data_IF_197975629783
#
_entry.id   IF_197975629783
#
_cell.length_a   1.000
_cell.length_b   1.000
_cell.length_c   1.000
_cell.angle_alpha   90.00
_cell.angle_beta   90.00
_cell.angle_gamma   90.00
#
_symmetry.space_group_name_H-M   'P 1'
#
loop_
_entity.id
_entity.type
_entity.pdbx_description
1 polymer ?
#
# COMPACT_ATOMS: atom_id res chain seq x y z
N UNK A 1 21.96 -65.23 -25.74
CA UNK A 1 21.41 -65.96 -26.45
C UNK A 1 21.24 -64.99 -27.98
N UNK A 2 22.12 -64.72 -28.99
CA UNK A 2 21.34 -65.50 -30.34
C UNK A 2 20.79 -64.65 -30.72
N UNK A 3 20.86 -63.89 -32.36
CA UNK A 3 21.62 -63.99 -33.32
C UNK A 3 21.12 -62.65 -34.46
N UNK A 4 21.63 -61.61 -35.00
CA UNK A 4 22.05 -61.64 -36.71
C UNK A 4 21.13 -62.60 -37.14
N UNK A 5 21.20 -61.51 -38.31
CA UNK A 5 21.50 -61.64 -39.86
C UNK A 5 20.78 -60.34 -40.45
N UNK A 6 21.68 -59.77 -41.29
CA UNK A 6 22.64 -59.99 -42.48
C UNK A 6 21.84 -60.33 -44.11
N UNK A 7 21.54 -59.31 -44.61
CA UNK A 7 21.77 -59.60 -46.19
C UNK A 7 21.92 -58.09 -46.81
N UNK A 8 23.05 -58.56 -47.72
CA UNK A 8 23.53 -57.61 -49.07
C UNK A 8 22.88 -56.94 -49.70
N UNK A 9 23.90 -56.40 -50.59
CA UNK A 9 23.81 -55.85 -52.03
C UNK A 9 22.91 -56.49 -53.14
N UNK A 10 22.53 -55.74 -54.22
CA UNK A 10 23.33 -55.35 -55.11
C UNK A 10 23.61 -54.24 -55.84
N UNK A 11 24.48 -53.86 -56.23
CA UNK A 11 25.15 -52.60 -57.15
C UNK A 11 24.36 -52.73 -58.45
N UNK A 12 24.00 -51.93 -58.95
CA UNK A 12 23.89 -51.40 -60.93
C UNK A 12 24.86 -50.45 -60.86
N UNK A 13 25.79 -50.91 -61.90
CA UNK A 13 26.46 -49.65 -63.01
C UNK A 13 25.35 -49.32 -63.85
N UNK A 14 25.83 -48.18 -64.30
CA UNK A 14 25.89 -47.69 -66.33
C UNK A 14 25.12 -46.67 -66.20
N UNK A 15 26.00 -46.01 -67.24
CA UNK A 15 26.24 -45.10 -68.22
C UNK A 15 27.13 -43.62 -68.16
N UNK A 16 28.41 -43.12 -68.37
CA UNK A 16 28.86 -41.90 -68.32
C UNK A 16 27.99 -41.38 -69.62
N UNK A 17 27.61 -40.21 -69.46
CA UNK A 17 27.07 -39.19 -70.73
C UNK A 17 27.91 -37.83 -70.42
N UNK A 18 29.02 -37.48 -70.93
CA UNK A 18 29.68 -36.25 -71.17
C UNK A 18 28.65 -35.06 -71.37
N UNK A 19 28.54 -34.14 -70.40
CA UNK A 19 27.30 -33.12 -71.42
C UNK A 19 28.41 -31.52 -70.93
N UNK A 20 28.49 -30.91 -71.90
CA UNK A 20 29.70 -30.20 -71.89
C UNK A 20 28.96 -28.82 -70.74
N UNK A 21 30.07 -28.31 -69.88
CA UNK A 21 29.95 -26.97 -69.24
C UNK A 21 29.36 -26.06 -70.00
N UNK A 22 28.45 -25.24 -69.72
CA UNK A 22 28.26 -23.82 -70.06
C UNK A 22 28.57 -23.21 -68.68
N UNK A 23 29.48 -22.25 -69.22
CA UNK A 23 29.93 -21.11 -68.43
C UNK A 23 28.41 -20.30 -67.95
N UNK A 24 27.95 -20.52 -66.59
CA UNK A 24 26.89 -19.57 -65.88
C UNK A 24 27.77 -18.07 -65.65
N UNK A 25 27.13 -16.72 -65.99
CA UNK A 25 27.34 -15.05 -65.71
C UNK A 25 27.86 -15.21 -64.33
N UNK A 26 28.69 -14.65 -63.88
CA UNK A 26 28.87 -14.28 -62.12
C UNK A 26 28.11 -13.53 -61.27
N UNK A 27 27.26 -14.51 -60.58
CA UNK A 27 26.48 -13.85 -59.49
C UNK A 27 27.03 -12.63 -58.95
N UNK A 28 26.09 -11.74 -59.18
CA UNK A 28 26.06 -10.21 -58.21
C UNK A 28 26.13 -10.72 -56.67
N UNK A 29 27.09 -10.52 -56.17
CA UNK A 29 27.46 -10.21 -54.88
C UNK A 29 26.03 -9.35 -54.28
N UNK A 30 25.14 -9.20 -53.69
CA UNK A 30 24.01 -8.68 -52.85
C UNK A 30 24.67 -8.64 -51.44
N UNK A 31 25.46 -7.44 -51.56
CA UNK A 31 26.01 -6.77 -50.57
C UNK A 31 24.48 -5.81 -50.01
N UNK A 32 23.52 -6.88 -49.46
CA UNK A 32 22.38 -6.59 -48.89
C UNK A 32 22.56 -6.95 -47.63
N UNK A 33 23.09 -6.91 -46.13
CA UNK A 33 22.63 -7.44 -45.36
C UNK A 33 23.49 -6.31 -44.01
N UNK A 34 24.48 -5.46 -44.22
CA UNK A 34 25.37 -4.91 -43.22
C UNK A 34 25.28 -3.51 -42.67
N UNK A 35 23.97 -3.00 -43.09
CA UNK A 35 23.35 -1.66 -42.47
C UNK A 35 22.06 -2.26 -41.85
N UNK A 36 21.14 -3.45 -41.57
CA UNK A 36 20.19 -3.97 -40.69
C UNK A 36 21.19 -4.17 -39.38
N UNK A 37 22.21 -5.12 -39.32
CA UNK A 37 22.99 -5.62 -38.24
C UNK A 37 22.94 -4.43 -37.06
N UNK A 38 24.02 -3.40 -37.93
CA UNK A 38 24.07 -2.39 -36.92
C UNK A 38 22.99 -1.20 -36.52
N UNK A 39 22.00 -1.17 -37.49
CA UNK A 39 21.14 -0.35 -36.42
C UNK A 39 19.94 -1.33 -35.86
N UNK A 40 20.04 -2.63 -35.69
CA UNK A 40 19.28 -3.62 -34.68
C UNK A 40 19.99 -3.55 -33.46
N UNK A 41 21.63 -3.55 -33.55
CA UNK A 41 22.17 -3.56 -32.82
C UNK A 41 22.52 -2.19 -31.84
N UNK A 42 22.38 -0.98 -32.26
CA UNK A 42 22.10 0.46 -32.02
C UNK A 42 21.13 0.31 -31.24
N UNK A 43 19.69 -0.07 -31.33
CA UNK A 43 18.29 -0.03 -31.13
C UNK A 43 18.23 -0.47 -30.09
N UNK A 44 19.06 -1.97 -30.09
CA UNK A 44 18.86 -2.61 -28.59
C UNK A 44 19.97 -2.16 -27.56
N UNK A 45 21.27 -1.65 -27.76
CA UNK A 45 21.71 -1.04 -26.86
C UNK A 45 20.84 0.31 -26.29
N UNK A 46 20.00 1.05 -27.25
CA UNK A 46 19.51 2.34 -27.04
C UNK A 46 18.21 1.62 -25.97
N UNK A 47 17.51 0.50 -25.97
CA UNK A 47 16.76 0.14 -25.26
C UNK A 47 17.28 -0.54 -23.98
N UNK A 48 18.60 -1.06 -24.28
CA UNK A 48 19.09 -1.70 -22.59
C UNK A 48 19.46 -0.48 -21.85
N UNK A 49 19.79 0.92 -22.40
CA UNK A 49 20.57 1.95 -21.71
C UNK A 49 18.76 2.73 -21.29
N UNK A 50 17.81 3.00 -21.85
CA UNK A 50 16.75 3.32 -21.42
C UNK A 50 16.03 2.33 -20.57
N UNK A 51 16.15 1.15 -20.41
CA UNK A 51 15.39 0.25 -19.51
C UNK A 51 16.67 0.12 -18.20
N UNK A 52 18.28 0.03 -18.70
CA UNK A 52 18.57 0.23 -17.04
C UNK A 52 18.35 1.69 -16.30
N UNK A 53 18.22 2.57 -17.24
CA UNK A 53 17.82 4.23 -16.95
C UNK A 53 16.80 4.49 -16.09
N UNK A 54 15.70 3.68 -16.57
CA UNK A 54 14.60 3.88 -15.86
C UNK A 54 14.39 2.76 -14.67
N UNK A 55 14.88 1.89 -14.60
CA UNK A 55 15.07 0.97 -13.12
C UNK A 55 15.93 1.50 -12.34
N UNK A 56 16.82 2.34 -12.59
CA UNK A 56 17.57 3.37 -11.73
C UNK A 56 16.73 4.11 -11.02
N UNK A 57 16.04 5.01 -12.13
CA UNK A 57 14.99 6.26 -11.64
C UNK A 57 14.04 5.47 -10.98
N UNK A 58 13.47 4.35 -10.92
CA UNK A 58 12.29 3.75 -10.64
C UNK A 58 13.44 3.26 -8.91
N UNK A 59 14.85 2.73 -8.54
CA UNK A 59 14.80 2.26 -7.74
C UNK A 59 15.37 3.28 -6.76
N UNK A 60 15.47 4.79 -7.03
CA UNK A 60 15.82 5.68 -6.58
C UNK A 60 14.67 6.28 -6.14
N UNK A 61 14.33 6.52 -4.69
CA UNK A 61 13.60 7.17 -3.82
C UNK A 61 12.82 8.42 -4.21
N UNK A 62 11.59 9.16 -4.33
CA UNK A 62 11.65 10.30 -5.00
C UNK A 62 10.28 11.46 -4.24
N UNK A 63 10.20 10.77 -3.06
CA UNK A 63 9.63 11.46 -1.93
C UNK A 63 9.66 11.61 -0.86
N UNK A 64 11.00 12.07 -0.45
CA UNK A 64 11.88 12.11 1.11
C UNK A 64 10.64 12.61 1.80
N UNK A 65 10.67 12.37 2.63
CA UNK A 65 9.65 13.40 3.98
C UNK A 65 10.69 14.54 4.55
N UNK A 66 10.17 15.65 4.48
CA UNK A 66 10.29 16.62 5.01
C UNK A 66 9.85 17.42 6.15
N UNK A 67 8.56 17.59 6.40
CA UNK A 67 7.73 18.31 7.53
C UNK A 67 6.37 17.85 7.23
N UNK A 68 5.60 18.06 7.97
CA UNK A 68 3.64 17.92 8.27
C UNK A 68 3.39 18.27 7.06
N UNK A 69 3.84 19.87 6.31
CA UNK A 69 3.33 20.88 5.40
C UNK A 69 3.29 19.46 4.18
N UNK A 70 4.61 18.85 4.04
CA UNK A 70 4.65 17.98 2.46
C UNK A 70 4.18 17.06 2.53
N UNK A 71 3.28 16.41 3.51
CA UNK A 71 2.45 14.98 3.78
C UNK A 71 1.16 16.01 3.21
N UNK A 72 0.60 17.12 3.94
CA UNK A 72 -0.59 17.62 3.33
C UNK A 72 -0.08 17.90 2.06
N UNK A 73 0.42 18.15 1.12
CA UNK A 73 0.06 18.64 -0.37
C UNK A 73 -0.06 17.44 -0.84
N UNK A 74 0.82 16.39 -0.59
CA UNK A 74 1.04 15.15 -0.92
C UNK A 74 -0.31 14.80 -1.12
N UNK A 75 -1.09 14.80 -0.19
CA UNK A 75 -2.60 14.28 -0.09
C UNK A 75 -3.93 15.22 -0.30
N UNK A 76 -3.31 16.78 -0.58
CA UNK A 76 -3.92 17.73 -1.35
C UNK A 76 -3.74 17.50 -2.60
N UNK A 77 -2.81 16.80 -3.42
CA UNK A 77 -2.90 16.11 -4.89
C UNK A 77 -3.41 15.20 -5.41
N UNK A 78 -3.78 14.35 -4.44
CA UNK A 78 -3.99 12.99 -4.38
C UNK A 78 -5.83 12.77 -4.51
N UNK A 79 -6.43 13.96 -3.32
CA UNK A 79 -7.73 14.23 -3.00
C UNK A 79 -8.09 15.03 -4.69
N UNK A 80 -7.17 16.02 -5.45
CA UNK A 80 -7.74 16.74 -6.39
C UNK A 80 -7.87 15.86 -7.84
N UNK A 81 -6.46 14.53 -7.78
CA UNK A 81 -6.33 14.01 -8.67
C UNK A 81 -7.42 13.01 -8.77
N UNK A 82 -8.40 12.61 -7.85
CA UNK A 82 -9.37 11.81 -7.98
C UNK A 82 -8.73 10.22 -8.63
N UNK A 83 -7.97 10.01 -8.48
CA UNK A 83 -7.53 8.47 -8.99
C UNK A 83 -7.72 7.92 -8.24
N UNK A 84 -7.15 8.11 -6.53
CA UNK A 84 -7.34 7.27 -5.63
C UNK A 84 -7.86 7.00 -5.00
N UNK A 85 -8.92 7.85 -4.79
CA UNK A 85 -10.22 8.13 -4.57
C UNK A 85 -11.29 6.86 -5.32
N UNK A 86 -10.95 6.80 -7.00
CA UNK A 86 -11.13 5.84 -8.00
C UNK A 86 -11.29 4.38 -7.60
N UNK A 87 -9.74 4.14 -7.46
CA UNK A 87 -9.77 2.63 -7.06
C UNK A 87 -9.53 2.51 -5.88
N UNK A 88 -9.43 3.11 -4.68
CA UNK A 88 -9.18 2.75 -3.75
C UNK A 88 -10.48 3.47 -2.35
N UNK A 89 -11.63 3.47 -3.58
CA UNK A 89 -13.12 4.35 -2.78
C UNK A 89 -13.18 5.86 -1.77
N UNK A 90 -13.71 5.70 -0.55
CA UNK A 90 -13.65 6.65 0.34
C UNK A 90 -12.61 6.14 1.32
N UNK A 91 -12.29 4.74 1.20
CA UNK A 91 -10.95 4.60 2.19
C UNK A 91 -9.68 4.21 1.91
N UNK A 92 -8.73 5.20 2.49
CA UNK A 92 -7.43 4.94 2.13
C UNK A 92 -6.53 4.29 3.16
N UNK A 93 -6.94 3.33 3.36
CA UNK A 93 -6.24 2.40 4.16
C UNK A 93 -6.38 0.74 3.54
N UNK A 94 -5.46 -0.22 3.92
CA UNK A 94 -5.53 -1.49 3.57
C UNK A 94 -6.78 -2.38 3.76
N UNK A 95 -7.07 -3.50 3.58
CA UNK A 95 -8.38 -4.12 3.52
C UNK A 95 -8.21 -5.21 4.84
N UNK A 96 -9.00 -5.84 4.92
CA UNK A 96 -8.77 -7.12 5.82
C UNK A 96 -9.89 -8.34 4.77
N UNK A 97 -8.89 -9.37 5.28
CA UNK A 97 -9.09 -10.81 4.36
C UNK A 97 -8.78 -11.41 5.37
N UNK A 98 -10.04 -12.30 5.69
CA UNK A 98 -10.37 -13.60 6.35
C UNK A 98 -9.43 -14.99 5.49
N UNK A 99 -9.29 -15.92 6.53
CA UNK A 99 -8.41 -17.02 5.81
C UNK A 99 -9.43 -17.58 4.85
N UNK A 100 -10.63 -17.40 5.04
CA UNK A 100 -11.40 -18.08 3.80
C UNK A 100 -11.68 -16.96 2.72
N UNK A 101 -11.30 -15.51 2.64
CA UNK A 101 -10.87 -15.09 1.31
C UNK A 101 -9.85 -15.11 0.88
N UNK A 102 -8.51 -15.49 1.57
CA UNK A 102 -7.22 -15.61 0.82
C UNK A 102 -6.94 -17.19 0.53
N UNK A 103 -7.58 -18.20 1.43
CA UNK A 103 -7.88 -19.83 0.55
C UNK A 103 -8.57 -19.54 -1.29
N UNK A 104 -9.80 -18.59 -0.81
CA UNK A 104 -10.07 -18.32 -2.34
C UNK A 104 -9.62 -17.59 -3.05
N UNK A 105 -8.75 -17.09 -2.97
CA UNK A 105 -7.34 -16.77 -3.63
C UNK A 105 -7.84 -14.67 -3.87
N UNK A 106 -8.78 -14.41 -2.65
CA UNK A 106 -8.94 -12.81 -2.85
C UNK A 106 -7.54 -12.02 -2.88
N UNK A 107 -7.72 -11.16 -3.90
CA UNK A 107 -6.45 -10.12 -3.74
C UNK A 107 -5.32 -10.59 -4.49
N UNK A 108 -5.49 -11.64 -5.35
CA UNK A 108 -4.93 -12.12 -6.63
C UNK A 108 -5.58 -11.66 -8.00
N UNK A 109 -4.90 -11.47 -8.95
CA UNK A 109 -5.45 -11.25 -10.24
C UNK A 109 -6.44 -11.81 -10.50
N UNK A 110 -7.29 -12.62 -10.43
CA UNK A 110 -8.93 -13.68 -10.61
C UNK A 110 -9.26 -13.43 -9.20
N UNK A 111 -8.84 -12.96 -7.94
CA UNK A 111 -9.45 -13.60 -6.74
C UNK A 111 -10.18 -11.74 -6.97
N UNK A 112 -9.85 -11.19 -7.67
CA UNK A 112 -10.63 -9.43 -7.03
C UNK A 112 -11.71 -9.64 -7.24
N UNK A 113 -12.35 -10.92 -7.54
CA UNK A 113 -13.95 -11.06 -7.88
C UNK A 113 -14.47 -12.13 -6.36
N UNK A 114 -13.32 -12.81 -6.02
CA UNK A 114 -14.10 -13.53 -4.55
C UNK A 114 -14.22 -12.28 -3.36
N UNK A 115 -13.42 -10.89 -3.22
CA UNK A 115 -13.65 -9.78 -2.69
C UNK A 115 -13.91 -8.92 -3.31
N UNK A 116 -14.36 -7.84 -3.06
CA UNK A 116 -14.22 -6.46 -3.72
C UNK A 116 -13.58 -5.70 -2.59
N UNK A 117 -12.27 -4.78 -3.54
CA UNK A 117 -11.33 -3.80 -2.64
C UNK A 117 -11.71 -2.49 -1.87
N UNK A 118 -13.09 -2.14 -2.16
CA UNK A 118 -14.06 -1.25 -1.26
C UNK A 118 -14.24 -2.29 -0.27
N UNK A 119 -15.03 -3.10 -0.01
CA UNK A 119 -15.73 -4.50 0.84
C UNK A 119 -14.58 -4.81 1.83
N UNK A 120 -13.36 -5.42 1.11
CA UNK A 120 -12.51 -5.35 2.38
C UNK A 120 -11.97 -4.22 3.30
N UNK A 121 -12.05 -2.92 2.52
CA UNK A 121 -11.66 -1.97 3.75
C UNK A 121 -12.77 -1.74 4.42
N UNK A 122 -13.94 -2.09 4.49
CA UNK A 122 -15.14 -1.64 4.94
C UNK A 122 -14.86 -2.84 6.18
N UNK A 123 -14.69 -4.47 5.60
CA UNK A 123 -14.62 -5.39 6.45
C UNK A 123 -13.42 -5.11 7.43
N UNK A 124 -12.18 -4.08 6.90
CA UNK A 124 -11.05 -3.86 8.05
C UNK A 124 -11.62 -3.23 9.43
N UNK A 125 -12.61 -2.20 8.68
CA UNK A 125 -13.04 -1.21 9.76
C UNK A 125 -14.48 -1.41 10.69
N UNK A 126 -14.84 -2.92 10.24
CA UNK A 126 -15.93 -3.40 11.17
C UNK A 126 -14.96 -5.04 12.00
N UNK A 127 -13.86 -5.05 11.65
CA UNK A 127 -12.93 -6.43 12.66
C UNK A 127 -12.05 -5.03 13.63
N UNK A 128 -11.61 -4.44 12.85
CA UNK A 128 -10.68 -2.98 13.96
C UNK A 128 -11.80 -3.03 15.52
N UNK A 129 -13.21 -2.22 14.99
CA UNK A 129 -13.97 -2.16 15.87
C UNK A 129 -14.45 -3.13 16.86
N UNK A 130 -14.37 -4.12 16.51
CA UNK A 130 -14.79 -5.56 17.21
C UNK A 130 -13.60 -6.05 17.92
N UNK A 131 -12.20 -5.55 17.62
CA UNK A 131 -11.22 -5.87 18.14
C UNK A 131 -10.88 -5.10 19.00
N UNK A 132 -11.25 -3.80 18.85
CA UNK A 132 -11.34 -2.58 20.03
C UNK A 132 -11.66 -2.77 21.44
N UNK A 133 -12.99 -3.10 21.41
CA UNK A 133 -13.59 -3.84 22.41
C UNK A 133 -14.36 -2.07 22.84
N UNK A 134 -14.50 -1.33 21.75
CA UNK A 134 -15.29 0.23 22.63
C UNK A 134 -16.81 -0.32 23.01
N UNK A 135 -17.44 0.55 23.77
CA UNK A 135 -18.87 0.21 24.09
C UNK A 135 -19.40 0.47 23.01
N UNK A 136 -20.49 -0.11 23.02
CA UNK A 136 -21.64 -0.40 21.68
C UNK A 136 -21.71 1.31 21.59
N UNK A 137 -21.90 2.53 22.58
CA UNK A 137 -22.41 3.56 21.98
C UNK A 137 -22.02 4.65 23.02
N UNK A 138 -20.15 5.03 21.83
CA UNK A 138 -19.58 6.23 22.48
C UNK A 138 -20.13 7.16 22.50
N UNK A 139 -20.53 8.28 22.84
CA UNK A 139 -20.61 9.57 22.58
C UNK A 139 -19.89 10.41 21.85
N UNK A 140 -18.61 10.19 22.04
CA UNK A 140 -17.91 10.80 21.07
C UNK A 140 -16.23 9.96 20.79
N UNK A 141 -16.34 9.71 19.37
CA UNK A 141 -15.55 9.59 18.67
C UNK A 141 -14.30 10.30 17.82
N UNK A 142 -13.36 10.04 18.04
CA UNK A 142 -12.01 10.58 17.57
C UNK A 142 -11.43 10.10 16.42
N UNK A 143 -11.53 10.61 15.19
CA UNK A 143 -10.68 9.85 13.92
C UNK A 143 -9.55 10.30 13.57
N UNK A 144 -8.41 9.97 14.10
CA UNK A 144 -7.00 10.55 13.93
C UNK A 144 -6.10 10.09 12.73
N UNK A 145 -6.39 11.36 11.56
CA UNK A 145 -5.43 11.37 10.05
C UNK A 145 -7.09 10.47 9.25
N UNK A 146 -8.02 10.98 9.61
CA UNK A 146 -9.03 10.62 9.04
C UNK A 146 -9.10 10.44 7.45
N UNK A 147 -8.33 10.96 6.81
CA UNK A 147 -7.82 11.40 5.51
C UNK A 147 -9.30 11.92 4.79
N UNK A 148 -10.01 11.39 3.32
CA UNK A 148 -11.84 11.95 2.87
C UNK A 148 -12.77 11.72 4.26
N UNK A 149 -12.45 11.02 4.72
CA UNK A 149 -13.53 10.64 6.09
C UNK A 149 -14.10 9.05 5.78
N UNK A 150 -14.01 8.45 5.10
CA UNK A 150 -14.62 7.38 5.03
C UNK A 150 -15.07 6.29 6.37
N UNK A 151 -13.78 6.10 6.97
CA UNK A 151 -13.93 5.19 8.29
C UNK A 151 -14.67 6.35 8.96
N UNK A 152 -14.77 7.62 9.45
CA UNK A 152 -15.64 8.38 10.19
C UNK A 152 -16.26 8.27 9.79
N UNK A 153 -17.28 8.37 8.57
CA UNK A 153 -18.24 7.94 8.37
C UNK A 153 -19.00 6.95 8.81
N UNK A 154 -18.43 5.53 8.63
CA UNK A 154 -18.50 4.57 8.61
C UNK A 154 -19.15 4.31 10.11
N UNK A 155 -18.23 4.78 10.91
CA UNK A 155 -18.07 4.59 12.74
C UNK A 155 -19.28 5.70 12.91
N UNK A 156 -19.66 6.50 12.11
CA UNK A 156 -20.90 7.47 12.36
C UNK A 156 -22.12 6.69 12.10
N UNK A 157 -22.56 5.99 10.84
CA UNK A 157 -23.46 5.30 10.54
C UNK A 157 -23.66 3.90 11.64
N UNK A 158 -22.36 3.27 11.70
CA UNK A 158 -22.47 2.01 12.62
C UNK A 158 -23.21 2.42 14.31
N UNK A 159 -22.62 3.50 14.55
CA UNK A 159 -23.30 4.25 15.99
C UNK A 159 -24.22 4.90 16.27
N UNK A 160 -24.66 5.55 15.21
CA UNK A 160 -26.21 5.68 14.93
C UNK A 160 -25.95 7.34 15.00
N UNK A 161 -27.18 8.10 15.11
CA UNK A 161 -27.38 9.45 15.51
C UNK A 161 -26.91 10.09 17.07
N UNK A 162 -27.14 9.40 18.16
CA UNK A 162 -26.34 9.35 19.08
C UNK A 162 -24.38 9.68 19.54
N UNK A 163 -24.11 9.41 18.39
CA UNK A 163 -22.48 9.35 18.60
C UNK A 163 -22.13 10.43 17.84
N UNK A 164 -21.39 11.46 18.01
CA UNK A 164 -20.58 12.13 17.63
C UNK A 164 -19.39 12.29 16.98
N UNK A 165 -19.06 12.13 15.38
CA UNK A 165 -17.56 11.52 15.16
C UNK A 165 -16.90 12.66 14.51
N UNK A 166 -15.98 12.97 15.26
CA UNK A 166 -15.07 14.05 14.52
C UNK A 166 -13.54 13.49 13.90
N UNK A 167 -13.13 13.59 12.54
CA UNK A 167 -12.11 13.43 12.14
C UNK A 167 -11.24 14.39 11.73
N UNK A 168 -9.71 13.97 11.76
CA UNK A 168 -8.63 15.28 11.89
C UNK A 168 -7.87 14.88 10.95
N UNK A 169 -7.68 15.80 9.86
CA UNK A 169 -6.19 15.59 9.08
C UNK A 169 -5.42 17.38 8.57
N UNK A 170 -4.58 16.77 7.96
CA UNK A 170 -3.72 18.18 7.86
C UNK A 170 -4.33 18.88 6.56
N UNK A 171 -4.95 17.85 5.49
CA UNK A 171 -5.09 18.60 4.37
C UNK A 171 -6.39 19.65 4.36
N UNK A 172 -6.05 20.82 4.08
CA UNK A 172 -7.53 21.48 3.95
C UNK A 172 -8.35 20.16 2.63
N UNK A 173 -8.24 20.15 1.65
CA UNK A 173 -8.69 19.41 0.76
C UNK A 173 -9.89 18.32 0.66
N UNK A 174 -9.14 16.93 2.25
CA UNK A 174 -9.99 16.25 2.85
C UNK A 174 -10.61 16.66 3.16
N UNK A 175 -10.71 17.61 4.54
CA UNK A 175 -11.42 18.09 5.01
C UNK A 175 -12.85 18.81 4.52
N UNK A 176 -12.67 19.49 3.15
CA UNK A 176 -13.28 19.52 2.36
C UNK A 176 -14.31 18.18 1.36
N UNK A 177 -13.54 17.80 0.85
CA UNK A 177 -13.98 16.37 0.67
C UNK A 177 -15.09 15.56 1.07
N UNK A 178 -14.27 14.90 2.61
CA UNK A 178 -14.88 14.29 3.64
C UNK A 178 -15.99 15.58 4.19
N UNK A 179 -16.59 16.66 4.23
CA UNK A 179 -17.78 17.61 4.78
C UNK A 179 -18.83 17.54 3.59
N UNK A 180 -18.32 17.26 2.39
CA UNK A 180 -19.32 16.97 0.89
C UNK A 180 -19.79 15.38 1.43
N UNK A 181 -19.10 14.43 1.30
CA UNK A 181 -19.39 13.13 1.06
C UNK A 181 -20.26 12.62 2.79
N UNK A 182 -19.83 13.44 3.56
CA UNK A 182 -20.87 13.14 4.79
C UNK A 182 -22.17 14.10 4.57
N UNK A 183 -22.22 15.20 4.07
CA UNK A 183 -23.82 15.80 3.67
C UNK A 183 -24.41 14.74 2.28
N UNK A 184 -23.64 14.54 1.29
CA UNK A 184 -24.34 13.60 0.20
C UNK A 184 -25.31 12.58 1.11
N UNK A 185 -24.05 11.74 2.47
CA UNK A 185 -25.03 10.42 2.81
C UNK A 185 -25.38 10.83 3.97
N UNK A 186 -26.59 12.13 3.82
CA UNK A 186 -27.07 12.34 5.17
C UNK A 186 -26.76 12.01 6.90
N UNK A 187 -25.58 12.31 6.89
CA UNK A 187 -24.52 11.66 8.40
C UNK A 187 -24.07 13.31 9.02
N UNK A 188 -25.14 13.82 9.70
CA UNK A 188 -25.06 15.45 10.51
C UNK A 188 -23.95 15.40 11.43
N UNK A 189 -23.91 13.94 12.38
CA UNK A 189 -23.41 13.29 13.03
C UNK A 189 -21.65 13.09 12.76
N UNK A 190 -21.23 13.21 11.98
CA UNK A 190 -19.54 13.36 11.18
C UNK A 190 -19.17 14.72 10.83
N UNK A 191 -17.88 15.17 11.48
CA UNK A 191 -17.51 16.43 11.82
C UNK A 191 -16.18 16.31 11.38
N UNK A 192 -15.49 17.13 10.44
CA UNK A 192 -14.50 17.21 10.20
C UNK A 192 -13.28 18.57 10.08
N UNK A 193 -12.05 18.47 10.90
CA UNK A 193 -11.27 19.44 10.94
C UNK A 193 -9.63 19.35 10.51
N UNK A 194 -9.44 20.19 9.90
CA UNK A 194 -7.96 20.59 9.32
C UNK A 194 -7.15 20.48 10.95
N UNK A 195 -6.73 19.70 11.42
CA UNK A 195 -6.11 19.67 12.65
C UNK A 195 -4.34 18.90 12.54
N UNK A 196 -3.41 19.43 13.52
CA UNK A 196 -2.20 18.70 14.13
C UNK A 196 -2.57 17.56 14.81
N UNK A 197 -2.22 16.17 14.47
CA UNK A 197 -2.32 15.55 15.50
C UNK A 197 -1.58 15.26 16.60
N UNK A 198 -0.30 16.18 16.74
CA UNK A 198 0.59 16.38 17.38
C UNK A 198 0.47 17.61 17.99
N UNK A 199 -0.45 18.19 18.01
CA UNK A 199 -1.08 19.47 18.88
C UNK A 199 -2.40 20.09 18.90
N UNK A 200 -3.40 18.93 19.30
CA UNK A 200 -4.89 18.71 18.97
C UNK A 200 -5.71 19.83 20.03
N UNK A 201 -5.91 20.72 19.82
CA UNK A 201 -6.73 22.04 20.05
C UNK A 201 -7.88 21.66 21.00
N UNK A 202 -8.15 20.40 21.31
CA UNK A 202 -9.08 19.34 22.34
C UNK A 202 -8.99 19.77 23.20
N UNK A 203 -9.85 19.75 24.55
CA UNK A 203 -10.11 19.62 25.72
C UNK A 203 -9.19 18.35 26.14
N UNK A 204 -8.71 17.90 27.41
CA UNK A 204 -8.48 16.72 27.85
C UNK A 204 -9.86 15.80 27.71
N UNK A 205 -9.65 14.56 27.88
CA UNK A 205 -10.72 13.75 28.83
C UNK A 205 -12.03 14.12 27.92
N UNK A 206 -12.39 14.20 26.29
CA UNK A 206 -13.31 14.54 25.28
C UNK A 206 -13.96 13.10 24.76
N UNK A 207 -13.36 12.31 24.66
CA UNK A 207 -13.54 12.00 23.34
C UNK A 207 -13.70 9.94 24.51
N UNK A 208 -14.97 9.35 23.81
CA UNK A 208 -14.91 7.97 24.18
C UNK A 208 -14.29 6.74 23.39
N UNK A 209 -14.21 7.40 22.42
CA UNK A 209 -13.00 6.34 21.48
C UNK A 209 -12.11 7.44 20.78
N UNK A 210 -10.93 6.98 21.14
CA UNK A 210 -9.83 7.76 19.45
C UNK A 210 -9.20 6.38 18.83
N UNK A 211 -9.66 6.50 17.81
CA UNK A 211 -9.49 5.89 16.60
C UNK A 211 -8.31 6.41 15.65
N UNK A 212 -7.09 5.83 15.58
CA UNK A 212 -6.19 5.95 14.33
C UNK A 212 -5.83 4.71 13.31
N UNK A 213 -5.68 4.91 12.36
CA UNK A 213 -5.75 3.96 10.96
C UNK A 213 -4.88 4.71 10.13
N UNK A 214 -3.86 4.02 9.73
CA UNK A 214 -2.48 4.24 9.14
C UNK A 214 -2.34 5.74 8.56
N UNK A 215 -2.22 6.60 9.70
CA UNK A 215 -1.62 7.88 10.53
C UNK A 215 -0.21 8.05 10.95
N UNK A 216 -0.05 6.93 11.94
CA UNK A 216 0.89 6.66 12.55
C UNK A 216 2.29 6.89 11.64
N UNK A 217 2.27 6.36 10.80
CA UNK A 217 3.17 5.90 9.89
C UNK A 217 3.87 7.50 9.74
N UNK A 218 3.14 8.33 9.26
CA UNK A 218 3.86 10.09 8.89
C UNK A 218 4.09 11.08 10.17
N UNK A 219 3.80 10.57 11.42
CA UNK A 219 4.27 11.07 12.46
C UNK A 219 5.48 11.36 12.72
N UNK A 220 6.40 12.33 12.61
CA UNK A 220 7.73 12.49 12.82
C UNK A 220 8.01 12.21 14.30
N UNK A 221 7.28 12.48 15.32
CA UNK A 221 7.10 12.40 17.02
C UNK A 221 6.27 11.31 17.19
N UNK A 222 6.67 9.87 17.65
CA UNK A 222 5.39 8.91 17.85
C UNK A 222 4.84 9.30 19.24
N UNK A 223 5.96 9.48 19.99
CA UNK A 223 5.76 9.59 21.29
C UNK A 223 4.67 10.69 21.91
N UNK A 224 5.09 11.78 21.03
CA UNK A 224 3.55 12.91 21.29
C UNK A 224 2.70 12.98 20.64
N UNK A 225 2.27 12.09 19.40
CA UNK A 225 1.52 11.84 18.81
C UNK A 225 0.71 10.91 19.81
N UNK A 226 0.83 9.75 20.59
CA UNK A 226 0.73 8.61 21.41
C UNK A 226 0.31 9.63 22.65
N UNK A 227 1.05 10.76 23.15
CA UNK A 227 0.62 11.30 24.60
C UNK A 227 -0.46 12.07 24.13
N UNK A 228 -0.70 13.11 23.15
CA UNK A 228 -2.22 13.40 22.60
C UNK A 228 -3.02 12.61 22.36
N UNK A 229 -3.08 11.65 21.77
CA UNK A 229 -4.29 10.85 21.89
C UNK A 229 -4.67 10.11 23.10
N UNK A 230 -3.93 10.05 23.67
CA UNK A 230 -3.91 9.59 25.36
C UNK A 230 -4.72 10.83 26.53
N UNK A 231 -4.40 12.08 26.12
CA UNK A 231 -4.61 13.00 26.59
C UNK A 231 -6.57 13.24 26.29
N UNK A 232 -6.30 13.32 25.03
CA UNK A 232 -8.24 13.66 24.56
C UNK A 232 -8.45 12.74 25.01
N UNK A 233 -8.57 11.56 25.46
CA UNK A 233 -9.54 10.36 25.65
C UNK A 233 -9.71 10.53 27.21
N UNK A 234 -11.13 9.63 27.02
CA UNK A 234 -11.82 10.19 28.94
C UNK A 234 -11.08 8.74 29.15
N UNK A 235 -10.97 9.21 30.71
CA UNK A 235 -11.10 8.13 31.40
C UNK A 235 -12.04 6.69 31.34
N UNK A 236 -12.00 5.66 30.66
CA UNK A 236 -12.89 4.69 30.41
C UNK A 236 -12.98 4.79 29.13
N UNK A 237 -12.11 5.35 28.33
CA UNK A 237 -12.62 5.51 26.93
C UNK A 237 -11.44 4.72 26.43
N UNK A 238 -11.50 3.92 25.19
CA UNK A 238 -10.51 2.81 24.36
C UNK A 238 -10.08 4.36 23.42
N UNK A 239 -8.84 3.60 23.42
CA UNK A 239 -7.81 3.71 22.34
C UNK A 239 -7.13 2.42 21.72
N UNK A 240 -7.42 2.89 19.96
CA UNK A 240 -7.25 1.99 18.74
C UNK A 240 -6.35 2.27 17.63
N UNK A 241 -5.15 1.89 17.20
CA UNK A 241 -4.24 2.47 16.26
C UNK A 241 -4.14 0.71 15.80
N UNK A 242 -4.17 1.23 14.07
CA UNK A 242 -3.96 0.42 12.91
C UNK A 242 -2.93 0.85 12.23
N UNK A 243 -1.49 0.51 12.32
CA UNK A 243 -0.31 1.32 11.74
C UNK A 243 0.71 0.35 10.91
N UNK A 244 1.55 0.88 10.40
CA UNK A 244 2.42 -0.23 9.37
C UNK A 244 3.93 -0.03 10.43
N UNK A 245 4.11 -1.01 10.79
CA UNK A 245 6.00 -0.94 11.78
C UNK A 245 6.69 -1.98 11.05
N UNK A 246 8.09 -1.63 11.35
CA UNK A 246 8.86 -2.38 11.07
C UNK A 246 9.15 -3.36 12.34
N UNK A 247 9.59 -4.64 11.96
CA UNK A 247 10.06 -5.62 12.80
C UNK A 247 10.88 -5.38 14.06
N UNK A 248 10.25 -5.69 15.18
CA UNK A 248 11.45 -5.17 16.15
C UNK A 248 12.33 -5.98 16.14
N UNK A 249 13.67 -5.62 17.22
CA UNK A 249 15.07 -5.76 17.23
C UNK A 249 15.56 -6.69 18.69
N UNK A 250 15.92 -7.79 18.91
CA UNK A 250 16.76 -8.49 17.92
C UNK A 250 15.70 -9.19 17.07
N UNK A 251 16.37 -10.07 16.07
CA UNK A 251 17.58 -10.10 15.19
C UNK A 251 18.11 -8.41 14.69
N UNK A 252 19.00 -7.91 14.61
CA UNK A 252 19.61 -6.93 13.94
C UNK A 252 19.17 -6.63 12.61
N UNK A 253 18.85 -5.34 12.31
CA UNK A 253 18.77 -5.13 10.55
C UNK A 253 20.12 -5.53 10.00
N UNK A 254 19.53 -6.22 8.97
CA UNK A 254 20.83 -6.73 7.41
C UNK A 254 20.97 -5.31 6.92
N UNK A 255 21.97 -5.14 6.08
CA UNK A 255 22.73 -4.15 5.06
C UNK A 255 20.81 -4.56 4.47
N UNK A 256 20.66 -5.23 3.46
CA UNK A 256 19.58 -5.27 2.80
C UNK A 256 18.23 -4.52 3.15
N UNK A 257 17.82 -4.86 4.94
CA UNK A 257 16.64 -4.57 5.15
C UNK A 257 16.96 -3.26 5.75
N UNK A 258 17.92 -2.09 5.62
CA UNK A 258 17.95 -1.02 5.77
C UNK A 258 17.59 -0.36 4.53
N UNK A 259 18.52 -0.60 3.52
CA UNK A 259 18.14 -0.18 2.50
C UNK A 259 16.99 -0.68 1.74
N UNK A 260 16.48 -1.17 2.38
CA UNK A 260 14.61 -1.33 1.79
C UNK A 260 13.95 -0.20 2.91
N UNK A 261 13.99 -0.67 3.92
CA UNK A 261 13.50 0.56 5.13
C UNK A 261 13.84 2.01 4.42
N UNK A 262 14.90 2.50 4.10
CA UNK A 262 15.30 3.57 3.59
C UNK A 262 14.66 3.85 2.28
N UNK A 263 14.29 3.21 1.10
CA UNK A 263 13.57 3.43 0.17
C UNK A 263 12.39 3.91 0.72
N UNK A 264 11.33 2.81 1.89
CA UNK A 264 10.13 2.40 2.22
C UNK A 264 9.81 3.91 2.62
N UNK A 265 10.26 4.75 3.04
CA UNK A 265 10.69 5.61 4.07
C UNK A 265 10.43 7.11 2.92
N UNK A 266 11.61 6.95 2.02
CA UNK A 266 11.36 8.28 1.30
C UNK A 266 10.70 7.87 -0.39
N UNK A 267 9.92 7.27 -0.52
CA UNK A 267 9.13 6.82 -1.36
C UNK A 267 7.71 6.99 -1.19
N UNK A 268 7.43 7.09 0.19
CA UNK A 268 6.23 7.04 0.87
C UNK A 268 5.97 8.66 1.85
N UNK A 269 7.38 9.59 1.21
CA UNK A 269 7.24 10.17 2.35
C UNK A 269 7.05 9.96 3.71
N UNK A 270 7.70 9.07 4.78
CA UNK A 270 7.98 9.05 6.02
C UNK A 270 9.02 9.16 6.70
N UNK A 271 8.45 9.82 7.90
CA UNK A 271 10.26 10.43 8.76
C UNK A 271 10.39 9.21 9.14
N UNK A 272 10.34 7.21 9.73
CA UNK A 272 10.82 6.72 9.82
C UNK A 272 9.36 5.45 10.75
N UNK A 273 9.74 4.25 10.51
CA UNK A 273 8.78 3.14 11.33
C UNK A 273 9.03 2.88 13.02
N UNK A 274 8.49 2.57 13.12
CA UNK A 274 9.18 1.93 14.65
C UNK A 274 8.18 0.23 15.18
N UNK A 275 8.64 -0.29 15.76
CA UNK A 275 8.20 -1.97 15.78
C UNK A 275 6.51 -1.51 16.55
N UNK A 276 5.67 -2.97 16.51
CA UNK A 276 4.80 -3.02 17.71
C UNK A 276 4.74 -2.80 18.60
N UNK A 277 6.03 -3.40 19.24
CA UNK A 277 6.35 -3.07 20.74
C UNK A 277 6.88 -1.70 21.15
N UNK A 278 7.20 -1.20 20.12
CA UNK A 278 7.74 0.48 20.30
C UNK A 278 6.63 1.24 20.64
N UNK A 279 5.49 0.79 19.88
CA UNK A 279 4.22 1.58 19.64
C UNK A 279 3.34 1.28 21.34
N UNK A 280 3.60 0.05 21.49
CA UNK A 280 3.11 -0.73 23.07
C UNK A 280 3.88 0.03 24.17
N UNK A 281 4.81 0.13 24.10
CA UNK A 281 5.89 1.00 25.05
C UNK A 281 5.33 2.47 25.54
N UNK A 282 5.01 3.21 24.04
CA UNK A 282 4.99 4.31 24.29
C UNK A 282 3.34 4.67 24.88
N UNK A 283 2.40 3.86 25.00
CA UNK A 283 1.21 3.37 25.09
C UNK A 283 1.63 3.16 26.72
N UNK A 284 1.88 2.55 26.95
CA UNK A 284 2.13 2.10 28.35
C UNK A 284 2.97 3.43 29.34
N UNK A 285 4.23 3.79 28.37
CA UNK A 285 4.95 5.09 29.14
C UNK A 285 3.77 6.42 29.57
N UNK A 286 2.50 6.41 28.99
CA UNK A 286 1.37 7.39 29.04
C UNK A 286 1.40 7.24 30.69
N UNK A 287 1.39 6.05 31.15
CA UNK A 287 1.04 6.04 32.71
C UNK A 287 -0.21 5.77 33.15
N UNK A 288 -1.34 6.03 32.43
CA UNK A 288 -2.72 6.40 32.38
C UNK A 288 -3.79 5.43 31.21
N UNK A 289 -2.58 4.75 30.43
CA UNK A 289 -2.90 3.55 29.99
C UNK A 289 -2.74 2.08 30.83
N UNK A 290 -4.06 1.34 30.37
CA UNK A 290 -3.85 -0.11 31.14
C UNK A 290 -4.67 -1.04 30.25
N UNK A 291 -4.40 -2.18 30.34
CA UNK A 291 -4.76 -3.46 29.21
C UNK A 291 -4.41 -3.29 27.72
N UNK A 292 -3.16 -2.41 27.82
CA UNK A 292 -2.82 -2.59 26.47
C UNK A 292 -2.18 -4.05 25.81
N UNK A 293 -2.73 -4.05 24.42
CA UNK A 293 -2.86 -5.68 23.74
C UNK A 293 -2.65 -4.91 22.50
N UNK A 294 -1.73 -5.75 21.83
CA UNK A 294 -1.17 -5.91 20.34
C UNK A 294 -1.82 -7.39 19.32
N UNK A 295 -1.82 -6.81 18.16
CA UNK A 295 -1.78 -7.77 17.58
C UNK A 295 -0.98 -7.37 15.93
N UNK A 296 -0.49 -8.66 15.20
CA UNK A 296 0.41 -8.05 14.02
C UNK A 296 -1.11 -8.91 12.84
N UNK A 297 -1.68 -7.91 12.26
CA UNK A 297 -2.94 -8.08 11.22
C UNK A 297 -2.48 -8.28 9.73
N UNK A 298 -0.59 -8.41 9.29
CA UNK A 298 -0.04 -8.52 8.30
C UNK A 298 -0.36 -9.88 7.43
N UNK A 299 -1.22 -11.22 8.07
CA UNK A 299 -1.57 -11.94 7.22
C UNK A 299 -2.97 -11.42 6.64
N UNK A 300 -4.10 -10.43 7.33
CA UNK A 300 -5.01 -10.27 7.36
C UNK A 300 -4.99 -9.08 5.71
N UNK A 301 -4.19 -7.91 6.31
CA UNK A 301 -3.99 -7.01 4.75
C UNK A 301 -3.24 -7.22 4.35
N UNK A 302 -2.26 -8.15 4.04
CA UNK A 302 -0.84 -8.56 3.20
C UNK A 302 -1.39 -8.59 0.96
N UNK A 303 -2.15 -8.93 1.32
CA UNK A 303 -3.45 -9.62 0.04
C UNK A 303 -3.48 -7.40 -0.45
N UNK A 304 -3.91 -6.57 0.46
CA UNK A 304 -4.66 -4.94 -0.16
C UNK A 304 -3.24 -4.98 -1.59
N UNK A 305 -2.25 -4.51 -1.07
CA UNK A 305 -1.00 -4.27 -1.98
C UNK A 305 -1.09 -4.81 -3.37
N UNK A 306 -1.37 -5.97 -3.46
CA UNK A 306 -1.21 -6.75 -4.79
C UNK A 306 -3.51 -6.20 -5.39
N UNK A 307 -4.11 -6.27 -4.67
CA UNK A 307 -5.29 -6.13 -4.80
C UNK A 307 -5.29 -4.38 -5.66
N UNK A 308 -4.86 -3.27 -4.82
CA UNK A 308 -4.85 -2.31 -5.63
C UNK A 308 -4.67 -2.13 -6.62
N UNK A 309 -3.27 -3.21 -7.55
CA UNK A 309 -2.71 -3.08 -8.38
C UNK A 309 -3.50 -3.65 -9.39
N UNK A 310 -4.33 -4.93 -9.33
CA UNK A 310 -4.77 -5.66 -9.95
C UNK A 310 -6.65 -4.56 -10.16
N UNK A 311 -7.00 -3.68 -9.36
CA UNK A 311 -7.98 -2.92 -9.67
C UNK A 311 -7.59 -2.08 -10.44
N UNK A 312 -6.11 -1.62 -10.65
CA UNK A 312 -6.02 -0.64 -12.11
C UNK A 312 -5.54 -1.65 -13.30
N UNK A 313 -5.95 -2.96 -12.96
CA UNK A 313 -5.07 -3.65 -14.13
C UNK A 313 -7.15 -4.36 -15.02
N UNK A 314 -7.96 -4.21 -13.64
CA UNK A 314 -9.40 -4.62 -14.31
C UNK A 314 -10.07 -3.56 -15.11
N UNK A 315 -9.69 -2.10 -14.70
CA UNK A 315 -10.24 -0.50 -14.91
C UNK A 315 -9.11 0.06 -15.29
N UNK A 316 -8.21 -0.14 -16.26
CA UNK A 316 -7.25 0.39 -16.98
C UNK A 316 -7.61 2.18 -17.29
N UNK A 317 -8.61 2.38 -17.56
CA UNK A 317 -9.16 3.63 -18.53
C UNK A 317 -8.83 4.92 -18.10
N UNK A 318 -9.27 5.21 -16.74
CA UNK A 318 -8.66 6.27 -15.65
C UNK A 318 -6.96 6.39 -15.95
N UNK A 319 -6.42 5.69 -15.85
CA UNK A 319 -4.84 5.70 -16.00
C UNK A 319 -4.29 5.88 -17.31
N UNK A 320 -4.89 4.76 -18.16
CA UNK A 320 -4.52 4.98 -19.75
C UNK A 320 -4.77 6.77 -20.36
N UNK A 321 -6.31 7.37 -19.98
CA UNK A 321 -6.39 8.44 -20.38
C UNK A 321 -5.88 9.71 -20.19
N UNK A 322 -5.34 9.42 -19.10
CA UNK A 322 -4.09 10.50 -18.42
C UNK A 322 -2.32 10.32 -18.89
N UNK A 323 -1.86 10.17 -19.92
CA UNK A 323 -0.41 10.42 -20.05
C UNK A 323 0.63 10.81 -18.98
N UNK A 324 0.25 11.70 -18.62
CA UNK A 324 1.02 12.80 -17.31
C UNK A 324 0.93 11.78 -16.15
N UNK A 325 0.02 10.88 -15.88
CA UNK A 325 0.48 10.41 -14.88
C UNK A 325 1.14 8.97 -14.51
N UNK A 326 1.23 8.46 -16.02
CA UNK A 326 1.68 7.08 -16.10
C UNK A 326 3.17 6.61 -15.69
N UNK A 327 4.20 7.77 -15.63
CA UNK A 327 5.06 7.94 -14.92
C UNK A 327 5.24 7.79 -13.34
N UNK A 328 4.25 8.16 -12.70
CA UNK A 328 3.76 8.02 -11.47
C UNK A 328 3.15 6.63 -10.98
N UNK A 329 2.39 6.30 -11.78
CA UNK A 329 1.60 5.26 -11.45
C UNK A 329 2.16 3.92 -11.90
N UNK A 330 3.57 3.75 -12.49
CA UNK A 330 4.55 3.34 -12.60
C UNK A 330 5.14 2.63 -11.06
N UNK A 331 5.57 4.15 -11.04
CA UNK A 331 6.48 4.35 -9.48
C UNK A 331 5.92 3.47 -8.15
N UNK A 332 4.00 4.10 -7.99
CA UNK A 332 3.47 3.48 -7.07
C UNK A 332 2.94 2.08 -7.38
N UNK A 333 3.00 1.37 -8.42
CA UNK A 333 2.92 0.02 -8.65
C UNK A 333 4.59 -0.56 -7.97
N UNK A 334 5.59 -0.13 -8.51
CA UNK A 334 6.88 -0.82 -7.66
C UNK A 334 6.93 -0.71 -6.24
N UNK A 335 6.82 0.72 -6.06
CA UNK A 335 6.52 0.46 -4.50
C UNK A 335 5.07 -0.39 -3.76
N UNK A 336 4.01 -0.05 -3.99
CA UNK A 336 3.13 -1.34 -3.38
C UNK A 336 3.93 -2.71 -3.38
N UNK A 337 4.72 -3.23 -4.38
CA UNK A 337 5.09 -4.30 -4.53
C UNK A 337 5.92 -4.58 -3.52
N UNK A 338 6.89 -3.39 -3.63
CA UNK A 338 8.07 -3.18 -2.34
C UNK A 338 7.55 -3.57 -1.29
N UNK A 339 6.41 -2.81 -0.35
CA UNK A 339 5.61 -3.06 0.32
C UNK A 339 5.15 -4.37 0.92
N UNK A 340 4.61 -5.00 -0.72
CA UNK A 340 4.33 -6.58 -0.20
C UNK A 340 5.66 -7.67 0.16
N UNK A 341 6.28 -7.16 -0.59
CA UNK A 341 7.73 -8.18 -0.40
C UNK A 341 8.50 -7.81 1.27
N UNK A 342 8.48 -6.58 1.40
CA UNK A 342 8.48 -6.15 3.31
C UNK A 342 7.94 -6.79 4.05
N UNK A 343 6.72 -6.64 3.51
CA UNK A 343 6.00 -7.47 4.74
C UNK A 343 5.50 -9.04 4.61
N UNK A 344 5.78 -9.55 3.56
CA UNK A 344 5.90 -11.02 3.13
C UNK A 344 7.01 -11.83 3.78
N UNK A 345 8.48 -10.96 3.94
CA UNK A 345 9.61 -11.70 4.62
C UNK A 345 9.69 -11.42 6.50
N UNK A 346 8.72 -10.32 6.41
CA UNK A 346 8.52 -9.98 8.01
C UNK A 346 9.20 -8.79 8.31
N UNK A 347 10.19 -7.78 7.47
CA UNK A 347 10.24 -6.75 7.39
C UNK A 347 9.36 -5.22 8.13
N UNK A 348 8.62 -5.79 7.30
CA UNK A 348 7.58 -5.00 7.96
C UNK A 348 6.37 -5.69 8.25
N UNK A 349 5.40 -5.26 8.86
CA UNK A 349 4.27 -5.50 10.01
C UNK A 349 3.20 -4.86 9.74
N UNK A 350 1.71 -4.98 9.77
CA UNK A 350 0.90 -4.40 10.10
C UNK A 350 0.37 -4.15 11.85
N UNK A 351 0.72 -3.09 12.35
CA UNK A 351 1.01 -2.89 13.79
C UNK A 351 -0.56 -2.62 14.48
N UNK A 352 -1.40 -3.54 15.44
CA UNK A 352 -2.70 -2.91 15.82
C UNK A 352 -2.17 -3.22 17.72
N UNK A 353 -2.15 -1.97 17.88
CA UNK A 353 -2.87 -1.43 19.32
C UNK A 353 -3.79 -0.61 20.08
N UNK A 354 -4.45 -1.51 21.24
CA UNK A 354 -5.13 -0.85 21.98
C UNK A 354 -5.04 -0.49 23.70
N UNK A 355 -5.72 0.15 23.82
CA UNK A 355 -5.74 -0.05 25.82
C UNK A 355 -7.18 0.85 26.33
N UNK A 356 -7.20 0.74 27.02
CA UNK A 356 -8.19 1.54 28.17
C UNK A 356 -7.04 2.91 29.09
N UNK A 357 -8.04 4.15 29.11
CA UNK A 357 -7.54 4.57 29.76
C UNK A 357 -8.13 5.15 31.19
N UNK A 358 -7.40 4.84 32.06
CA UNK A 358 -7.93 5.01 33.73
C UNK A 358 -7.90 6.02 33.98
N UNK A 359 -8.68 6.43 35.13
CA UNK A 359 -7.65 7.82 36.02
C UNK A 359 -6.59 7.61 36.32
N UNK A 360 -6.09 8.93 36.55
CA UNK A 360 -4.76 8.78 37.33
C UNK A 360 -4.67 8.47 38.43
N UNK A 361 -4.12 7.77 39.04
CA UNK A 361 -3.83 7.73 40.68
C UNK A 361 -3.26 9.14 41.38
N UNK A 362 -4.27 9.36 41.93
CA UNK A 362 -3.97 10.79 42.74
C UNK A 362 -2.31 10.34 43.75
#
# INVERSE_FOLDING_TARGET
MLRSHGRSNPAFQIGAKTVSVDTAPPMAKHTLFTGSTAAWTAAGLGLAFAAHRLKRDLDTPGRPWKDGKTVGREYDAWTEEKILEHYWGEHIHLGYYSDDDLAKGAGTLLGCKVKDFIEAKLDFCDEMLAWSECPDKPAKVLDVGCGIGGTSRHLAKTFGSGTQVTGITLSPKQVERATELAKEQNLPNASFRVMNALEMEFPADTFDLVWACESGEHMPDKRKYVEEMVRVLKPGGRLVIATWCQRSTPPAFTEEDLVNLDYLYKEWAHPYFISIEDYASLVEGTTTMRDVDTNDWTRQTIASWRHSIWAGVWDPIPVFSRPNIWYKTLRDIVCLERMRRAFGRGLMQYGMIKGVKVKASR
#
